data_IF_647739898001
#
_entry.id   IF_647739898001
#
_cell.length_a   1.000
_cell.length_b   1.000
_cell.length_c   1.000
_cell.angle_alpha   90.00
_cell.angle_beta   90.00
_cell.angle_gamma   90.00
#
_symmetry.space_group_name_H-M   'P 1'
#
loop_
_entity.id
_entity.type
_entity.pdbx_description
1 polymer ?
#
# COMPACT_ATOMS: atom_id res chain seq x y z
N UNK A 1 8.54 32.06 -36.12
CA UNK A 1 7.26 31.86 -36.24
C UNK A 1 6.71 30.77 -34.53
N UNK A 2 6.66 31.25 -33.67
CA UNK A 2 6.55 31.43 -32.44
C UNK A 2 4.77 30.78 -32.40
N UNK A 3 4.75 28.80 -31.76
CA UNK A 3 3.68 28.45 -31.59
C UNK A 3 4.09 28.40 -29.94
N UNK A 4 3.15 29.35 -29.50
CA UNK A 4 3.04 29.39 -27.77
C UNK A 4 1.82 28.53 -27.50
N UNK A 5 2.14 27.25 -27.52
CA UNK A 5 0.30 26.17 -26.77
C UNK A 5 0.54 26.78 -25.26
N UNK A 6 -0.70 27.15 -25.51
CA UNK A 6 -0.70 27.93 -23.81
C UNK A 6 -1.59 26.67 -23.25
N UNK A 7 -1.30 26.01 -22.73
CA UNK A 7 -1.58 24.80 -21.85
C UNK A 7 -1.95 25.72 -21.18
N UNK A 8 -3.67 25.41 -20.86
CA UNK A 8 -4.42 26.31 -19.62
C UNK A 8 -4.55 25.41 -18.64
N UNK A 9 -4.02 25.34 -17.39
CA UNK A 9 -3.54 23.92 -16.29
C UNK A 9 -4.78 24.80 -15.83
N UNK A 10 -5.91 24.25 -15.16
CA UNK A 10 -6.64 24.12 -14.78
C UNK A 10 -6.57 23.83 -12.72
N UNK A 11 -6.36 25.59 -12.07
CA UNK A 11 -6.07 25.01 -11.05
C UNK A 11 -6.82 24.19 -9.93
N UNK A 12 -6.73 23.17 -9.66
CA UNK A 12 -7.34 22.56 -8.95
C UNK A 12 -7.29 23.10 -7.24
N UNK A 13 -8.43 23.62 -6.67
CA UNK A 13 -9.08 24.02 -5.37
C UNK A 13 -8.74 22.53 -4.44
N UNK A 14 -7.45 22.13 -4.82
CA UNK A 14 -7.39 21.45 -3.62
C UNK A 14 -6.76 22.20 -2.40
N UNK A 15 -8.09 22.36 -1.25
CA UNK A 15 -7.85 22.66 0.36
C UNK A 15 -6.55 22.14 0.58
N UNK A 16 -5.17 22.60 1.59
CA UNK A 16 -4.45 22.29 1.80
C UNK A 16 -4.39 21.34 2.22
N UNK A 17 -4.77 19.82 2.01
CA UNK A 17 -5.01 18.52 2.60
C UNK A 17 -3.98 18.67 3.79
N UNK A 18 -4.59 18.88 5.32
CA UNK A 18 -3.96 18.06 6.32
C UNK A 18 -3.33 17.01 6.84
N UNK A 19 -2.54 16.22 5.88
CA UNK A 19 -2.45 15.16 6.12
C UNK A 19 -1.13 15.12 7.13
N UNK A 20 -1.86 15.00 8.16
CA UNK A 20 -1.74 14.62 9.38
C UNK A 20 -1.08 13.30 9.32
N UNK A 21 0.17 12.42 9.42
CA UNK A 21 0.08 10.81 9.69
C UNK A 21 -1.07 10.33 10.40
N UNK A 22 -1.53 10.71 11.46
CA UNK A 22 -2.54 10.73 12.43
C UNK A 22 -3.67 10.62 11.77
N UNK A 23 -4.25 11.44 10.39
CA UNK A 23 -5.14 11.40 9.91
C UNK A 23 -5.38 10.20 8.79
N UNK A 24 -4.06 9.79 8.38
CA UNK A 24 -3.82 8.60 7.05
C UNK A 24 -3.86 7.57 7.77
N UNK A 25 -3.42 7.19 8.96
CA UNK A 25 -3.94 6.53 9.94
C UNK A 25 -5.38 6.13 10.25
N UNK A 26 -6.10 6.79 10.45
CA UNK A 26 -7.40 7.27 10.72
C UNK A 26 -8.52 7.17 9.56
N UNK A 27 -8.17 6.82 8.31
CA UNK A 27 -8.79 6.71 7.38
C UNK A 27 -9.43 5.44 6.95
N UNK A 28 -10.78 5.18 6.43
CA UNK A 28 -11.51 3.78 6.49
C UNK A 28 -10.50 2.88 5.42
N UNK A 29 -10.13 3.36 4.71
CA UNK A 29 -8.95 2.29 3.74
C UNK A 29 -7.73 2.14 4.38
N UNK A 30 -6.95 2.84 5.20
CA UNK A 30 -6.12 2.28 5.99
C UNK A 30 -6.28 1.31 7.20
N UNK A 31 -7.65 1.28 7.09
CA UNK A 31 -8.15 0.48 8.71
C UNK A 31 -8.50 -1.39 7.47
N UNK A 32 -9.06 -0.71 6.36
CA UNK A 32 -9.24 -2.18 5.47
C UNK A 32 -7.92 -2.91 4.83
N UNK A 33 -7.01 -1.70 4.79
CA UNK A 33 -5.77 -2.23 4.53
C UNK A 33 -4.90 -3.08 5.71
N UNK A 34 -4.98 -2.66 6.71
CA UNK A 34 -4.47 -2.68 7.85
C UNK A 34 -5.01 -4.34 8.35
N UNK A 35 -6.21 -4.74 8.92
CA UNK A 35 -7.01 -5.73 8.70
C UNK A 35 -6.72 -6.58 7.75
N UNK A 36 -6.32 -6.39 6.25
CA UNK A 36 -6.19 -7.38 5.14
C UNK A 36 -5.07 -7.98 5.46
N UNK A 37 -4.09 -6.62 5.81
CA UNK A 37 -2.02 -7.13 6.14
C UNK A 37 -2.33 -8.27 7.27
N UNK A 38 -2.94 -7.69 8.14
CA UNK A 38 -3.40 -9.05 9.66
C UNK A 38 -3.88 -10.27 9.41
N UNK A 39 -5.15 -10.39 8.53
CA UNK A 39 -5.26 -11.41 8.06
C UNK A 39 -4.45 -12.62 6.77
N UNK A 40 -4.23 -11.43 5.61
CA UNK A 40 -3.01 -12.48 5.24
C UNK A 40 -1.75 -12.54 6.02
N UNK A 41 -1.53 -12.22 6.90
CA UNK A 41 -0.41 -12.23 7.75
C UNK A 41 -0.99 -13.66 8.55
N UNK A 42 -1.49 -13.67 9.49
CA UNK A 42 -2.22 -15.08 9.91
C UNK A 42 -2.58 -16.37 9.06
N UNK A 43 -2.82 -16.36 8.11
CA UNK A 43 -3.25 -17.23 7.13
C UNK A 43 -1.77 -17.55 6.23
N UNK A 44 -0.91 -16.58 6.23
CA UNK A 44 0.35 -17.03 5.64
C UNK A 44 0.96 -17.42 6.87
N UNK A 45 1.03 -17.67 7.88
CA UNK A 45 2.04 -18.15 8.95
C UNK A 45 1.45 -19.69 9.29
N UNK A 46 -0.34 -19.38 9.25
CA UNK A 46 -0.45 -20.93 10.11
C UNK A 46 -0.21 -21.98 8.06
N UNK A 47 -0.11 -21.46 6.74
CA UNK A 47 0.06 -22.71 6.26
C UNK A 47 1.68 -22.57 6.03
N UNK A 48 2.22 -21.49 6.26
CA UNK A 48 3.54 -22.03 6.56
C UNK A 48 4.27 -22.91 7.86
N UNK A 49 3.81 -22.88 8.83
CA UNK A 49 3.37 -23.84 10.14
C UNK A 49 2.85 -25.31 9.76
N UNK A 50 2.34 -25.48 8.56
CA UNK A 50 1.37 -26.63 8.42
C UNK A 50 2.62 -27.15 7.37
N UNK A 51 2.90 -26.34 6.41
CA UNK A 51 3.47 -27.01 5.59
C UNK A 51 5.19 -27.30 5.31
N UNK A 52 5.79 -26.43 6.28
CA UNK A 52 6.82 -26.30 6.03
C UNK A 52 7.52 -26.78 7.46
N UNK A 53 7.14 -27.28 8.68
CA UNK A 53 7.31 -27.91 9.71
C UNK A 53 8.64 -28.04 10.05
N UNK A 54 9.19 -27.08 10.90
CA UNK A 54 10.42 -26.85 11.65
C UNK A 54 11.65 -26.19 11.03
N UNK A 55 11.38 -25.59 9.21
CA UNK A 55 12.67 -25.15 9.17
C UNK A 55 12.88 -23.18 9.31
N UNK A 56 12.63 -22.72 10.90
CA UNK A 56 12.63 -21.38 10.79
C UNK A 56 14.03 -21.07 11.41
N UNK A 57 15.10 -22.22 11.36
CA UNK A 57 16.43 -22.21 11.17
C UNK A 57 17.19 -21.19 9.42
N UNK A 58 16.46 -21.16 9.19
CA UNK A 58 16.90 -20.71 7.28
C UNK A 58 16.23 -19.31 6.97
N UNK A 59 15.20 -19.06 7.97
CA UNK A 59 14.70 -17.49 7.75
C UNK A 59 15.60 -16.57 7.93
N UNK A 60 16.17 -15.94 6.81
CA UNK A 60 16.87 -14.96 6.37
C UNK A 60 15.57 -13.35 6.74
N UNK A 61 16.27 -12.89 7.66
CA UNK A 61 15.61 -11.36 7.63
C UNK A 61 15.77 -10.24 6.63
N UNK A 62 16.94 -10.50 5.51
CA UNK A 62 16.71 -9.61 4.52
C UNK A 62 15.89 -10.04 3.72
N UNK A 63 15.90 -11.25 3.05
CA UNK A 63 14.60 -11.65 2.70
C UNK A 63 13.65 -11.39 2.42
N UNK A 64 13.47 -11.25 4.42
CA UNK A 64 12.09 -11.17 5.23
C UNK A 64 11.87 -9.85 4.71
N UNK A 65 12.73 -8.65 4.65
CA UNK A 65 12.60 -7.05 4.80
C UNK A 65 12.45 -7.13 3.15
N UNK A 66 13.28 -7.65 2.30
CA UNK A 66 12.63 -7.26 0.87
C UNK A 66 11.58 -7.44 0.31
N UNK A 67 10.59 -8.51 0.34
CA UNK A 67 9.81 -8.98 0.45
C UNK A 67 8.67 -8.08 1.24
N UNK A 68 9.03 -7.75 2.20
CA UNK A 68 8.01 -6.18 2.86
C UNK A 68 8.00 -5.87 2.01
N UNK A 69 8.96 -5.16 1.56
CA UNK A 69 9.22 -3.40 0.78
C UNK A 69 8.45 -4.00 -0.64
N UNK A 70 8.79 -5.03 -1.24
CA UNK A 70 7.93 -5.47 -2.57
C UNK A 70 7.06 -5.45 -2.48
N UNK A 71 6.29 -6.44 -1.26
CA UNK A 71 4.49 -6.71 -0.90
C UNK A 71 4.00 -5.05 -1.07
N UNK A 72 4.52 -4.44 0.44
CA UNK A 72 4.06 -3.09 0.52
C UNK A 72 3.99 -2.07 -0.36
N UNK A 73 5.06 -1.98 -1.58
CA UNK A 73 4.91 -0.84 -2.61
C UNK A 73 3.93 -1.86 -3.85
N UNK A 74 3.78 -2.60 -3.91
CA UNK A 74 2.30 -2.83 -4.65
C UNK A 74 1.08 -3.11 -4.04
N UNK A 75 1.34 -3.22 -2.70
CA UNK A 75 -0.29 -3.07 -1.67
C UNK A 75 -0.36 -2.04 -1.82
N UNK A 76 0.58 -0.88 -1.46
CA UNK A 76 0.18 0.71 -1.51
C UNK A 76 -0.43 1.46 -2.93
N UNK A 77 0.10 0.78 -3.76
CA UNK A 77 -0.28 1.33 -5.18
C UNK A 77 -1.70 0.56 -6.15
N UNK A 78 -1.61 -0.60 -4.92
CA UNK A 78 -3.15 -1.29 -5.57
C UNK A 78 -4.37 -0.82 -4.64
N UNK A 79 -3.74 -0.15 -3.37
CA UNK A 79 -4.65 0.38 -2.44
C UNK A 79 -4.87 1.98 -2.61
N UNK A 80 -3.92 2.30 -3.40
CA UNK A 80 -3.96 4.14 -3.36
C UNK A 80 -4.42 4.24 -4.99
N UNK A 81 -5.29 3.30 -6.02
CA UNK A 81 -5.40 3.17 -7.21
C UNK A 81 -6.74 5.01 -7.10
N UNK A 82 -6.62 4.56 -8.44
CA UNK A 82 -8.12 5.68 -8.53
C UNK A 82 -9.09 4.65 -8.46
N UNK A 83 -9.02 3.24 -8.93
CA UNK A 83 -10.04 2.17 -9.28
C UNK A 83 -10.29 1.19 -7.70
N UNK A 84 -9.58 1.88 -6.47
CA UNK A 84 -9.66 1.49 -5.27
C UNK A 84 -10.61 2.33 -4.80
N UNK A 85 -10.64 3.61 -5.47
CA UNK A 85 -12.07 4.55 -4.96
C UNK A 85 -12.96 5.08 -5.45
N UNK A 86 -13.01 3.86 -6.27
CA UNK A 86 -14.80 3.86 -6.97
C UNK A 86 -15.11 5.07 -8.08
N UNK A 87 -13.18 5.69 -8.62
CA UNK A 87 -13.43 6.05 -9.71
C UNK A 87 -12.65 5.28 -10.95
N UNK A 88 -12.83 4.55 -10.69
CA UNK A 88 -13.19 3.81 -12.42
C UNK A 88 -14.56 4.40 -12.90
#
# INVERSE_FOLDING_TARGET
MDIKTKIEVKKLDLQPENKGIKNFFKSKQTRRTLIAILVGSLIALAFYYFTEGQSMNTFSVEQALKNMALGGFFGFFVTNSPCARGRC
#
